data_IF_847113597516
#
_entry.id   IF_847113597516
#
_cell.length_a   1.000
_cell.length_b   1.000
_cell.length_c   1.000
_cell.angle_alpha   90.00
_cell.angle_beta   90.00
_cell.angle_gamma   90.00
#
_symmetry.space_group_name_H-M   'P 1'
#
loop_
_entity.id
_entity.type
_entity.pdbx_description
1 polymer ?
#
# COMPACT_ATOMS: atom_id res chain seq x y z
N UNK A 1 -33.20 20.40 17.16
CA UNK A 1 -31.80 21.71 17.30
C UNK A 1 -31.73 21.86 18.57
N UNK A 2 -33.05 23.01 18.80
CA UNK A 2 -32.90 22.99 20.46
C UNK A 2 -32.29 22.26 21.71
N UNK A 3 -32.96 21.03 21.45
CA UNK A 3 -32.65 20.24 22.52
C UNK A 3 -30.71 20.10 23.03
N UNK A 4 -30.20 20.24 21.56
CA UNK A 4 -28.80 20.15 21.46
C UNK A 4 -28.26 20.87 21.76
N UNK A 5 -28.63 21.99 21.92
CA UNK A 5 -27.52 23.29 22.10
C UNK A 5 -27.92 23.91 23.48
N UNK A 6 -29.25 23.04 24.03
CA UNK A 6 -30.15 23.80 25.61
C UNK A 6 -29.12 22.36 26.41
N UNK A 7 -28.47 21.01 25.87
CA UNK A 7 -27.56 20.10 26.62
C UNK A 7 -28.79 19.30 27.47
N UNK A 8 -29.81 18.75 26.64
CA UNK A 8 -30.94 18.18 26.74
C UNK A 8 -30.53 16.97 26.17
N UNK A 9 -30.12 16.42 25.50
CA UNK A 9 -29.66 15.61 24.42
C UNK A 9 -28.36 14.65 24.90
N UNK A 10 -28.41 13.76 25.86
CA UNK A 10 -27.13 13.13 26.28
C UNK A 10 -26.14 12.16 25.31
N UNK A 11 -26.62 11.81 24.22
CA UNK A 11 -26.29 10.99 23.15
C UNK A 11 -26.67 11.86 21.58
N UNK A 12 -25.56 12.26 20.81
CA UNK A 12 -25.65 12.42 19.56
C UNK A 12 -24.95 11.71 18.25
N UNK A 13 -25.83 11.10 17.54
CA UNK A 13 -25.49 9.95 16.22
C UNK A 13 -24.26 11.04 15.68
N UNK A 14 -22.86 9.92 14.91
CA UNK A 14 -22.21 10.79 14.06
C UNK A 14 -22.79 11.61 12.75
N UNK A 15 -23.88 10.78 12.20
CA UNK A 15 -24.81 11.62 11.33
C UNK A 15 -24.84 12.81 11.61
N UNK A 16 -25.69 13.12 12.63
CA UNK A 16 -25.89 14.64 13.38
C UNK A 16 -24.81 15.29 13.27
N UNK A 17 -23.75 15.19 14.05
CA UNK A 17 -22.68 15.81 13.92
C UNK A 17 -21.84 16.29 12.71
N UNK A 18 -22.04 15.53 11.66
CA UNK A 18 -21.50 15.86 10.44
C UNK A 18 -22.43 16.70 9.67
N UNK A 19 -23.89 16.56 9.85
CA UNK A 19 -24.53 17.62 9.69
C UNK A 19 -24.13 18.89 9.70
N UNK A 20 -23.59 19.01 10.99
CA UNK A 20 -23.31 20.13 11.85
C UNK A 20 -21.99 20.82 11.53
N UNK A 21 -21.02 20.27 11.63
CA UNK A 21 -19.64 20.40 10.78
C UNK A 21 -19.81 21.20 9.89
N UNK A 22 -20.52 20.46 8.66
CA UNK A 22 -20.72 21.01 7.33
C UNK A 22 -21.50 22.38 7.34
N UNK A 23 -23.07 22.45 7.87
CA UNK A 23 -23.62 23.51 7.74
C UNK A 23 -23.07 24.57 8.11
N UNK A 24 -22.19 24.18 9.62
CA UNK A 24 -20.96 25.36 10.60
C UNK A 24 -20.14 25.47 9.46
N UNK A 25 -19.78 25.12 8.58
CA UNK A 25 -18.29 25.13 7.96
C UNK A 25 -17.25 24.93 8.72
N UNK A 26 -16.81 23.85 10.09
CA UNK A 26 -16.20 24.06 11.05
C UNK A 26 -15.11 23.20 10.25
N UNK A 27 -13.81 24.07 10.17
CA UNK A 27 -12.32 23.23 9.89
C UNK A 27 -12.02 22.84 11.15
N UNK A 28 -10.47 22.23 11.13
CA UNK A 28 -10.05 21.82 11.79
C UNK A 28 -8.27 22.94 12.66
N UNK A 29 -8.83 22.88 13.82
CA UNK A 29 -8.28 23.79 14.76
C UNK A 29 -7.72 22.45 16.29
N UNK A 30 -6.72 22.93 16.94
CA UNK A 30 -6.06 22.93 17.94
C UNK A 30 -7.34 22.55 19.35
N UNK A 31 -8.15 23.25 19.36
CA UNK A 31 -9.13 23.42 20.27
C UNK A 31 -10.49 22.64 20.20
N UNK A 32 -10.48 21.67 19.20
CA UNK A 32 -11.42 20.83 18.68
C UNK A 32 -11.59 19.77 19.49
N UNK A 33 -12.84 19.23 20.18
CA UNK A 33 -12.94 18.14 20.56
C UNK A 33 -12.77 16.75 20.06
N UNK A 34 -11.93 15.80 20.52
CA UNK A 34 -11.82 14.50 19.70
C UNK A 34 -12.82 14.34 19.16
N UNK A 35 -14.36 13.87 19.76
CA UNK A 35 -15.29 13.55 18.89
C UNK A 35 -15.62 14.18 18.16
N UNK A 36 -16.07 15.40 17.96
CA UNK A 36 -16.07 16.48 16.17
C UNK A 36 -14.39 15.88 15.35
N UNK A 37 -13.25 15.98 16.05
CA UNK A 37 -12.22 15.81 15.23
C UNK A 37 -11.84 14.51 14.56
N UNK A 38 -13.27 13.52 15.12
CA UNK A 38 -13.22 12.10 14.60
C UNK A 38 -14.12 12.02 13.37
N UNK A 39 -15.34 12.86 13.32
CA UNK A 39 -16.33 12.95 12.40
C UNK A 39 -15.46 14.06 11.20
N UNK A 40 -14.73 15.05 11.60
CA UNK A 40 -13.90 15.67 10.48
C UNK A 40 -13.37 14.89 9.52
N UNK A 41 -12.56 13.63 10.35
CA UNK A 41 -11.29 12.75 9.51
C UNK A 41 -12.29 11.71 9.01
N UNK A 42 -13.61 11.52 9.53
CA UNK A 42 -14.34 10.14 8.58
C UNK A 42 -15.00 11.23 7.16
N UNK A 43 -15.32 12.20 7.27
CA UNK A 43 -15.86 13.33 6.48
C UNK A 43 -14.37 13.28 5.17
N UNK A 44 -13.27 13.75 6.05
CA UNK A 44 -12.18 13.71 5.00
C UNK A 44 -11.71 12.63 4.02
N UNK A 45 -11.88 11.63 4.70
CA UNK A 45 -11.72 10.31 4.14
C UNK A 45 -12.75 9.82 3.42
N UNK A 46 -14.14 9.95 3.41
CA UNK A 46 -15.09 9.51 2.45
C UNK A 46 -14.85 10.58 1.02
N UNK A 47 -14.60 11.97 1.51
CA UNK A 47 -14.10 12.95 0.15
C UNK A 47 -12.91 12.18 -1.04
N UNK A 48 -12.03 11.68 -0.03
CA UNK A 48 -10.54 11.26 -0.17
C UNK A 48 -10.57 10.27 -1.36
N UNK A 49 -12.13 9.16 -0.59
CA UNK A 49 -12.16 7.68 -0.76
C UNK A 49 -12.92 8.51 -2.66
N UNK A 50 -13.81 8.63 -2.82
CA UNK A 50 -14.85 8.86 -3.81
C UNK A 50 -13.51 9.57 -4.79
N UNK A 51 -12.73 10.66 -4.68
CA UNK A 51 -11.66 11.38 -5.25
C UNK A 51 -10.75 10.31 -5.80
N UNK A 52 -10.47 9.30 -5.14
CA UNK A 52 -9.35 8.33 -5.25
C UNK A 52 -10.06 7.29 -6.53
N UNK A 53 -11.58 6.69 -6.39
CA UNK A 53 -12.12 5.94 -7.33
C UNK A 53 -12.27 6.77 -8.57
N UNK A 54 -12.55 7.74 -8.55
CA UNK A 54 -12.79 8.64 -9.71
C UNK A 54 -11.48 8.60 -10.82
N UNK A 55 -10.43 9.01 -10.01
CA UNK A 55 -8.95 9.09 -10.31
C UNK A 55 -8.23 7.64 -10.83
N UNK A 56 -8.71 6.56 -10.33
CA UNK A 56 -8.48 4.96 -10.46
C UNK A 56 -9.43 4.87 -11.66
N UNK A 57 -10.49 4.84 -12.08
CA UNK A 57 -11.29 4.56 -13.22
C UNK A 57 -10.89 5.25 -14.10
N UNK A 58 -9.80 6.55 -14.29
CA UNK A 58 -9.20 6.69 -15.97
C UNK A 58 -7.81 6.12 -16.03
N UNK A 59 -7.87 5.38 -15.43
CA UNK A 59 -6.12 4.56 -15.27
C UNK A 59 -6.54 3.12 -15.99
N UNK A 60 -5.20 2.97 -16.85
CA UNK A 60 -5.28 1.66 -17.21
C UNK A 60 -4.81 0.63 -15.99
N UNK A 61 -5.23 -0.78 -16.27
CA UNK A 61 -5.40 -1.42 -15.23
C UNK A 61 -4.04 -1.66 -14.63
N UNK A 62 -2.61 -2.01 -15.40
CA UNK A 62 -1.37 -1.83 -15.03
C UNK A 62 -1.11 -0.38 -13.56
N UNK A 63 -1.68 0.41 -14.23
CA UNK A 63 -1.58 1.84 -13.32
C UNK A 63 -2.47 1.73 -11.87
N UNK A 64 -3.38 0.88 -11.81
CA UNK A 64 -4.49 0.89 -11.12
C UNK A 64 -4.02 -0.18 -9.71
N UNK A 65 -2.96 -1.42 -10.82
CA UNK A 65 -2.32 -2.11 -9.65
C UNK A 65 -1.41 -1.59 -9.36
N UNK A 66 -0.42 -0.86 -9.95
CA UNK A 66 0.83 -0.14 -9.58
C UNK A 66 0.39 0.76 -8.30
N UNK A 67 -0.48 1.48 -8.20
CA UNK A 67 -1.15 2.27 -7.20
C UNK A 67 -1.77 1.68 -5.97
N UNK A 68 -2.22 0.70 -6.19
CA UNK A 68 -3.19 -0.14 -4.97
C UNK A 68 -1.92 -0.53 -4.25
N UNK A 69 -1.19 -1.75 -4.94
CA UNK A 69 -0.39 -2.21 -4.56
C UNK A 69 0.77 -1.35 -3.91
N UNK A 70 1.73 -0.27 -4.54
CA UNK A 70 2.62 0.85 -3.72
C UNK A 70 1.44 1.20 -2.88
N UNK A 71 0.96 1.34 -2.50
CA UNK A 71 0.03 2.68 -1.37
C UNK A 71 -0.01 1.26 -0.05
N UNK A 72 0.12 -0.23 -0.37
CA UNK A 72 -0.35 -1.54 0.54
C UNK A 72 0.98 -1.48 1.08
N UNK A 73 2.12 -1.48 0.28
CA UNK A 73 3.42 -1.19 0.48
C UNK A 73 3.97 -0.28 1.17
N UNK A 74 3.39 0.79 1.39
CA UNK A 74 3.39 2.06 1.70
C UNK A 74 2.94 2.08 3.55
N UNK A 75 1.88 1.41 3.94
CA UNK A 75 1.30 1.01 4.65
C UNK A 75 2.56 0.50 6.20
N UNK A 76 2.16 1.15 7.66
CA UNK A 76 3.18 0.67 8.50
C UNK A 76 2.53 -0.28 9.47
N UNK A 77 2.92 -0.93 10.00
CA UNK A 77 2.38 -1.74 11.48
C UNK A 77 1.11 -2.40 10.86
N UNK A 78 0.85 -3.00 9.88
CA UNK A 78 -0.06 -3.56 9.01
C UNK A 78 -1.07 -4.25 9.72
N UNK A 79 -0.62 -5.21 11.04
CA UNK A 79 -1.11 -6.28 11.80
C UNK A 79 -1.84 -5.87 12.23
N UNK A 80 -0.99 -4.22 13.21
CA UNK A 80 -2.19 -3.85 14.40
C UNK A 80 -3.09 -2.98 13.52
N UNK A 81 -2.45 -1.88 12.48
CA UNK A 81 -3.65 -1.16 12.14
C UNK A 81 -4.34 -1.28 10.88
N UNK A 82 -4.54 -2.81 10.32
CA UNK A 82 -5.25 -3.26 9.49
C UNK A 82 -5.36 -4.17 9.49
N UNK A 83 -5.82 -4.82 10.18
CA UNK A 83 -6.52 -6.22 10.65
C UNK A 83 -7.60 -6.66 9.63
N UNK A 84 -8.08 -6.36 8.95
CA UNK A 84 -9.30 -6.78 7.68
C UNK A 84 -8.27 -7.00 6.68
N UNK A 85 -7.42 -5.73 6.27
CA UNK A 85 -7.12 -5.48 4.92
C UNK A 85 -5.54 -6.78 4.88
N UNK A 86 -5.02 -7.35 5.86
CA UNK A 86 -4.30 -8.34 5.74
C UNK A 86 -4.53 -9.33 5.80
N UNK A 87 -5.51 -9.76 5.71
CA UNK A 87 -6.39 -10.73 6.11
C UNK A 87 -6.03 -11.92 4.11
N UNK A 88 -6.04 -12.75 3.91
CA UNK A 88 -5.78 -13.77 2.92
C UNK A 88 -6.76 -13.12 2.12
N UNK A 89 -6.65 -13.04 0.70
CA UNK A 89 -7.20 -12.79 -0.05
C UNK A 89 -7.92 -11.58 -0.50
N UNK A 90 -7.65 -10.54 0.55
CA UNK A 90 -8.47 -9.20 0.49
C UNK A 90 -8.00 -8.55 -0.21
N UNK A 91 -6.61 -8.57 -0.50
CA UNK A 91 -5.93 -7.14 -1.36
C UNK A 91 -5.73 -7.61 -2.76
N UNK A 92 -6.19 -9.62 -2.50
CA UNK A 92 -6.02 -9.54 -4.51
C UNK A 92 -7.55 -9.70 -5.02
N UNK A 93 -8.64 -9.69 -3.75
CA UNK A 93 -10.29 -9.54 -4.40
C UNK A 93 -10.33 -7.82 -4.76
N UNK A 94 -9.72 -6.91 -4.00
CA UNK A 94 -9.65 -5.54 -4.21
C UNK A 94 -8.54 -5.99 -5.73
N UNK A 95 -7.78 -6.55 -6.18
CA UNK A 95 -6.86 -6.04 -7.30
C UNK A 95 -7.86 -7.10 -8.40
N UNK A 96 -8.90 -7.98 -8.18
CA UNK A 96 -9.55 -8.40 -9.33
C UNK A 96 -10.57 -7.70 -9.43
N UNK A 97 -11.00 -7.00 -8.24
CA UNK A 97 -12.56 -6.72 -8.73
C UNK A 97 -12.29 -4.97 -9.10
N UNK A 98 -10.60 -4.33 -8.99
CA UNK A 98 -11.07 -3.49 -10.26
C UNK A 98 -10.64 -3.16 -11.39
N UNK A 99 -10.03 -4.71 -11.59
CA UNK A 99 -10.00 -5.03 -13.30
C UNK A 99 -10.80 -5.14 -13.66
N UNK A 100 -12.08 -6.67 -12.97
CA UNK A 100 -13.18 -6.97 -13.78
C UNK A 100 -14.58 -6.24 -13.23
N UNK A 101 -14.36 -5.82 -12.19
CA UNK A 101 -16.13 -5.46 -11.66
C UNK A 101 -15.88 -4.07 -11.01
N UNK A 102 -15.76 -2.88 -11.50
CA UNK A 102 -15.45 -1.65 -10.80
C UNK A 102 -16.86 -1.11 -9.68
N UNK A 103 -18.20 -1.43 -10.35
CA UNK A 103 -18.55 -1.59 -8.97
C UNK A 103 -18.77 -1.84 -8.18
N UNK A 104 -18.75 -3.47 -7.97
CA UNK A 104 -18.44 -4.87 -7.00
C UNK A 104 -17.01 -4.16 -6.44
N UNK A 105 -16.19 -3.39 -6.88
CA UNK A 105 -14.27 -2.75 -6.23
C UNK A 105 -15.49 -1.55 -5.15
N UNK A 106 -15.80 -0.66 -5.49
CA UNK A 106 -16.77 0.39 -5.02
C UNK A 106 -17.65 -0.17 -3.71
N UNK A 107 -18.35 -0.89 -4.51
CA UNK A 107 -18.84 -1.60 -2.74
C UNK A 107 -18.16 -2.44 -1.63
N UNK A 108 -17.68 -3.08 -2.54
CA UNK A 108 -16.49 -3.94 -1.76
C UNK A 108 -15.70 -2.99 -0.34
N UNK A 109 -14.96 -1.74 -1.33
CA UNK A 109 -13.84 -1.45 -0.38
C UNK A 109 -14.59 -0.12 0.41
N UNK A 110 -15.91 0.44 0.06
CA UNK A 110 -16.57 1.43 0.49
C UNK A 110 -17.42 0.67 2.07
N UNK A 111 -17.47 -0.29 1.88
CA UNK A 111 -18.63 -1.14 3.51
C UNK A 111 -17.52 -1.20 4.83
N UNK A 112 -16.50 -1.28 4.40
CA UNK A 112 -15.73 -1.50 5.67
C UNK A 112 -14.46 0.20 5.76
N UNK A 113 -14.60 1.03 6.41
CA UNK A 113 -14.12 1.90 7.60
C UNK A 113 -12.26 1.42 6.69
N UNK A 114 -11.85 0.32 7.14
CA UNK A 114 -10.68 0.15 6.78
C UNK A 114 -10.22 0.40 5.38
N UNK A 115 -11.13 -0.60 4.76
CA UNK A 115 -10.64 -0.71 3.21
C UNK A 115 -11.28 0.57 2.07
N UNK A 116 -12.14 1.62 2.86
CA UNK A 116 -12.12 2.49 2.56
C UNK A 116 -11.33 3.72 2.94
N UNK A 117 -10.41 3.70 3.84
CA UNK A 117 -9.43 4.94 4.21
C UNK A 117 -8.11 4.29 3.47
N UNK A 118 -7.84 2.91 3.44
CA UNK A 118 -6.46 2.41 2.63
C UNK A 118 -7.34 3.26 0.84
N UNK A 119 -8.15 2.88 0.49
CA UNK A 119 -8.34 3.55 -0.78
C UNK A 119 -8.41 4.65 -0.95
N UNK A 120 -8.63 5.58 0.29
CA UNK A 120 -8.64 7.01 0.27
C UNK A 120 -7.13 7.36 0.09
N UNK A 121 -6.17 6.60 0.78
CA UNK A 121 -4.65 6.90 0.72
C UNK A 121 -3.95 7.29 -0.69
N UNK A 122 -4.61 6.61 -1.91
CA UNK A 122 -4.32 6.75 -3.16
C UNK A 122 -3.81 8.29 -3.98
N UNK A 123 -4.85 9.29 -3.72
CA UNK A 123 -4.60 10.34 -3.54
C UNK A 123 -4.01 11.26 -2.51
N UNK A 124 -4.00 11.09 -1.14
CA UNK A 124 -4.03 11.72 -0.04
C UNK A 124 -4.15 10.88 1.35
N UNK A 125 -2.73 10.31 0.64
CA UNK A 125 -1.88 9.41 1.82
C UNK A 125 -1.40 10.49 3.24
N UNK A 126 -1.63 10.43 4.36
CA UNK A 126 -0.35 10.87 5.25
C UNK A 126 1.07 11.21 4.85
N UNK A 127 1.74 12.03 5.16
CA UNK A 127 3.04 12.48 4.69
C UNK A 127 3.92 11.20 4.75
N UNK A 128 4.20 10.76 6.26
CA UNK A 128 4.98 9.35 6.36
C UNK A 128 4.54 8.24 4.95
N UNK A 129 3.04 8.00 4.76
CA UNK A 129 2.85 6.76 4.20
C UNK A 129 3.48 7.30 2.64
N UNK A 130 3.25 8.87 2.66
CA UNK A 130 3.71 9.62 1.09
C UNK A 130 4.82 8.71 0.97
N UNK A 131 5.87 9.48 1.69
CA UNK A 131 7.46 9.58 1.09
C UNK A 131 7.67 8.05 1.06
N UNK A 132 7.17 7.07 2.29
CA UNK A 132 7.07 5.45 1.47
C UNK A 132 6.81 5.07 0.22
N UNK A 133 5.61 5.40 -0.02
CA UNK A 133 4.92 5.42 -1.21
C UNK A 133 5.73 5.45 -2.54
N UNK A 134 5.94 6.91 -2.42
CA UNK A 134 6.92 7.19 -3.31
C UNK A 134 8.48 6.53 -3.78
N UNK A 135 9.28 5.95 -3.07
CA UNK A 135 10.34 4.89 -3.09
C UNK A 135 9.53 3.74 -3.72
N UNK A 136 8.49 3.12 -3.70
CA UNK A 136 7.93 2.06 -4.13
C UNK A 136 7.71 2.41 -5.28
N UNK A 137 6.84 3.48 -5.72
CA UNK A 137 6.70 4.09 -7.14
C UNK A 137 7.49 4.42 -8.11
N UNK A 138 8.57 4.67 -7.34
CA UNK A 138 10.24 4.80 -8.24
C UNK A 138 10.89 3.96 -8.73
N UNK A 139 10.55 2.69 -7.67
CA UNK A 139 10.98 1.29 -8.11
C UNK A 139 10.43 0.69 -8.91
N UNK A 140 8.55 0.92 -8.89
CA UNK A 140 7.99 0.74 -10.19
C UNK A 140 8.07 0.79 -11.59
N UNK A 141 8.46 2.12 -11.30
CA UNK A 141 8.48 3.34 -12.53
C UNK A 141 10.24 2.39 -13.36
N UNK A 142 10.89 2.32 -12.47
CA UNK A 142 12.43 2.09 -13.02
C UNK A 142 12.38 0.04 -13.92
N UNK A 143 11.13 -0.45 -13.53
CA UNK A 143 11.25 -1.41 -14.01
C UNK A 143 10.09 -1.60 -15.53
N UNK A 144 10.31 -2.67 -15.97
CA UNK A 144 9.60 -3.24 -17.26
C UNK A 144 8.50 -3.55 -17.02
N UNK A 145 7.22 -3.10 -17.74
CA UNK A 145 6.04 -3.82 -17.52
C UNK A 145 5.49 -4.64 -17.17
N UNK A 146 6.61 -5.70 -18.13
CA UNK A 146 6.21 -7.20 -17.94
C UNK A 146 6.62 -7.83 -16.17
N UNK A 147 8.11 -7.03 -16.10
CA UNK A 147 8.15 -7.70 -14.47
C UNK A 147 7.60 -7.27 -13.50
N UNK A 148 7.26 -5.69 -13.52
CA UNK A 148 6.69 -5.28 -12.84
C UNK A 148 5.13 -6.15 -12.23
N UNK A 149 4.49 -6.35 -13.66
CA UNK A 149 3.09 -7.46 -13.46
C UNK A 149 3.62 -8.75 -12.70
N UNK A 150 4.38 -9.34 -13.52
CA UNK A 150 5.07 -10.30 -12.62
C UNK A 150 4.95 -10.39 -10.79
N UNK A 151 6.19 -8.79 -10.97
CA UNK A 151 6.35 -8.82 -9.23
C UNK A 151 4.64 -8.59 -8.49
N UNK A 152 4.15 -7.89 -9.36
CA UNK A 152 2.98 -7.60 -8.66
C UNK A 152 2.21 -8.53 -8.16
N UNK A 153 1.67 -9.81 -8.87
CA UNK A 153 0.99 -11.37 -9.02
C UNK A 153 1.90 -12.36 -8.12
N UNK A 154 3.43 -12.06 -8.12
CA UNK A 154 4.15 -12.22 -6.40
C UNK A 154 3.61 -12.56 -5.70
N UNK A 155 3.56 -10.60 -5.37
CA UNK A 155 3.55 -10.10 -4.16
C UNK A 155 2.27 -10.36 -3.51
N UNK A 156 1.25 -10.47 -4.57
CA UNK A 156 -0.26 -10.73 -4.05
C UNK A 156 -0.50 -12.47 -3.89
N UNK A 157 0.61 -13.06 -4.20
CA UNK A 157 0.72 -15.05 -3.96
C UNK A 157 1.08 -15.08 -2.38
N UNK A 158 2.29 -14.27 -2.31
CA UNK A 158 2.92 -14.14 -0.92
C UNK A 158 2.44 -14.11 0.40
N UNK A 159 2.76 -14.35 1.79
CA UNK A 159 2.02 -14.08 2.72
C UNK A 159 2.36 -12.94 3.70
N UNK A 160 1.38 -12.37 4.57
CA UNK A 160 1.58 -10.50 4.76
C UNK A 160 3.32 -10.97 5.01
N UNK A 161 3.56 -11.95 6.29
CA UNK A 161 5.01 -11.40 6.66
C UNK A 161 6.14 -11.60 5.59
N UNK A 162 6.23 -12.17 4.43
CA UNK A 162 7.04 -11.84 3.25
C UNK A 162 6.54 -10.61 2.61
N UNK A 163 5.88 -10.23 2.29
CA UNK A 163 5.49 -9.12 1.80
C UNK A 163 6.12 -7.74 2.81
N UNK A 164 5.53 -7.88 4.04
CA UNK A 164 6.28 -6.93 4.88
C UNK A 164 7.96 -6.91 4.86
N UNK A 165 8.75 -7.88 4.74
CA UNK A 165 10.14 -8.12 4.31
C UNK A 165 10.72 -7.51 3.16
N UNK A 166 9.81 -7.92 2.02
CA UNK A 166 9.88 -7.44 0.34
C UNK A 166 9.57 -5.99 0.54
N UNK A 167 8.42 -5.33 1.19
CA UNK A 167 8.56 -3.55 0.95
C UNK A 167 9.32 -3.10 2.04
N UNK A 168 9.93 -3.75 3.04
CA UNK A 168 11.15 -3.19 3.36
C UNK A 168 12.66 -3.09 2.24
N UNK A 169 12.82 -4.03 1.54
CA UNK A 169 13.82 -4.05 0.73
C UNK A 169 14.04 -3.41 -1.15
N UNK A 170 12.35 -3.06 -1.07
CA UNK A 170 11.87 -1.95 -2.48
C UNK A 170 12.44 -0.91 -2.12
N UNK A 171 11.68 -0.33 -0.37
CA UNK A 171 12.06 0.92 -0.21
C UNK A 171 13.73 1.57 0.32
N UNK A 172 14.59 0.20 0.54
CA UNK A 172 16.37 0.50 0.64
C UNK A 172 16.70 0.16 -0.97
N UNK A 173 16.14 -0.55 -1.54
CA UNK A 173 16.60 -0.61 -2.84
C UNK A 173 16.63 0.93 -3.30
N UNK A 174 15.54 1.66 -3.44
CA UNK A 174 15.54 2.88 -3.95
C UNK A 174 16.63 3.62 -3.29
N UNK A 175 16.31 4.09 -1.87
CA UNK A 175 17.61 4.52 -0.73
C UNK A 175 19.01 4.63 -1.62
N UNK A 176 19.27 3.35 -1.40
CA UNK A 176 20.45 3.10 -2.01
C UNK A 176 20.91 3.31 -3.49
N UNK A 177 20.24 3.09 -3.98
CA UNK A 177 20.20 3.30 -5.59
C UNK A 177 20.70 5.09 -5.92
N UNK A 178 20.92 5.86 -4.85
CA UNK A 178 20.98 7.73 -4.59
C UNK A 178 22.19 7.44 -4.42
N UNK A 179 22.24 6.66 -3.57
CA UNK A 179 24.08 6.49 -2.91
C UNK A 179 24.97 5.52 -3.22
N UNK A 180 24.39 4.46 -3.88
CA UNK A 180 25.42 3.66 -4.29
C UNK A 180 26.84 3.79 -5.22
N UNK A 181 26.57 4.75 -5.97
CA UNK A 181 27.80 5.51 -6.54
C UNK A 181 28.98 6.33 -6.04
N UNK A 182 28.20 6.81 -5.05
CA UNK A 182 29.03 7.63 -3.75
C UNK A 182 29.53 6.70 -2.54
N UNK A 183 29.33 5.93 -2.57
CA UNK A 183 29.41 4.91 -1.14
C UNK A 183 30.77 4.02 -2.04
N UNK A 184 31.69 4.60 -2.96
CA UNK A 184 32.49 3.50 -3.48
C UNK A 184 32.00 1.76 -3.58
N UNK A 185 31.09 1.24 -2.74
CA UNK A 185 31.12 0.04 -2.46
C UNK A 185 30.92 -0.92 -4.06
N UNK A 186 31.72 -1.47 -4.35
CA UNK A 186 32.32 -2.32 -5.24
C UNK A 186 31.85 -3.65 -4.38
N UNK A 187 30.71 -4.09 -4.12
CA UNK A 187 30.24 -5.34 -3.79
C UNK A 187 30.79 -6.75 -4.21
N UNK A 188 32.29 -6.69 -3.59
CA UNK A 188 32.63 -8.40 -5.10
C UNK A 188 31.98 -9.61 -3.85
N UNK A 189 30.90 -9.14 -2.93
CA UNK A 189 29.84 -9.68 -2.33
C UNK A 189 28.85 -10.40 -3.15
N UNK A 190 28.65 -11.85 -3.74
CA UNK A 190 27.85 -12.42 -4.48
C UNK A 190 26.70 -12.43 -3.99
N UNK A 191 25.62 -11.67 -4.49
CA UNK A 191 24.49 -12.06 -3.44
C UNK A 191 24.24 -13.86 -4.18
N UNK A 192 22.94 -14.75 -3.16
CA UNK A 192 23.16 -16.40 -3.39
C UNK A 192 22.25 -16.44 -4.50
N UNK A 193 21.27 -15.33 -4.71
CA UNK A 193 20.13 -15.31 -5.58
C UNK A 193 20.36 -13.93 -6.85
N UNK A 194 21.92 -14.11 -7.63
CA UNK A 194 22.15 -13.10 -8.23
C UNK A 194 21.40 -13.18 -9.63
N UNK A 195 20.89 -14.41 -9.89
CA UNK A 195 20.33 -14.77 -11.50
C UNK A 195 18.76 -13.93 -11.49
N UNK A 196 18.08 -14.16 -10.32
CA UNK A 196 17.03 -13.60 -10.38
C UNK A 196 16.82 -12.06 -9.87
N UNK A 197 18.23 -11.16 -9.68
CA UNK A 197 18.68 -9.77 -9.61
C UNK A 197 18.59 -9.42 -10.99
N UNK A 198 19.55 -10.32 -12.00
CA UNK A 198 19.70 -9.64 -13.04
C UNK A 198 18.68 -10.05 -14.06
N UNK A 199 17.54 -11.11 -14.04
CA UNK A 199 16.75 -11.44 -14.73
C UNK A 199 15.86 -10.25 -14.14
N UNK A 200 15.94 -9.70 -13.69
CA UNK A 200 14.88 -8.49 -12.82
C UNK A 200 15.20 -7.11 -13.48
N UNK A 201 16.30 -6.90 -13.95
CA UNK A 201 17.61 -5.96 -14.31
C UNK A 201 17.79 -5.03 -13.40
N UNK A 202 17.81 -5.55 -11.97
CA UNK A 202 18.30 -4.61 -10.64
C UNK A 202 19.34 -4.25 -10.88
N UNK A 203 19.94 -3.15 -10.31
CA UNK A 203 21.59 -2.83 -9.75
C UNK A 203 21.93 -3.45 -8.43
N UNK A 204 22.70 -4.50 -8.47
CA UNK A 204 23.16 -5.35 -8.21
C UNK A 204 23.71 -4.46 -6.78
N UNK A 205 24.78 -3.39 -7.10
CA UNK A 205 25.06 -2.49 -5.38
C UNK A 205 24.02 -2.59 -4.84
N UNK A 206 22.60 -1.73 -5.32
CA UNK A 206 21.39 -1.23 -4.46
C UNK A 206 20.63 -2.79 -3.97
N UNK A 207 20.54 -3.66 -4.63
CA UNK A 207 20.51 -5.01 -4.05
C UNK A 207 20.97 -5.49 -2.61
N UNK A 208 22.42 -5.66 -3.25
CA UNK A 208 23.57 -6.08 -1.85
C UNK A 208 23.39 -5.26 -0.82
N UNK A 209 23.16 -4.06 -0.72
CA UNK A 209 23.02 -3.08 0.44
C UNK A 209 21.51 -2.95 0.85
N UNK A 210 20.74 -3.22 0.44
CA UNK A 210 18.98 -3.09 0.51
C UNK A 210 19.40 -4.29 1.26
N UNK A 211 19.95 -6.02 1.29
CA UNK A 211 19.63 -7.30 1.86
C UNK A 211 20.75 -7.09 3.07
N UNK A 212 21.71 -6.21 3.44
CA UNK A 212 22.76 -6.20 4.34
C UNK A 212 22.03 -4.88 5.34
N UNK A 213 21.04 -3.80 4.84
CA UNK A 213 20.32 -3.98 5.71
C UNK A 213 19.82 -4.64 6.63
N UNK A 214 19.39 -5.28 6.57
CA UNK A 214 18.58 -6.65 7.35
C UNK A 214 19.38 -7.37 8.39
N UNK A 215 18.43 -7.51 9.57
CA UNK A 215 19.30 -8.10 10.43
C UNK A 215 19.39 -9.47 10.34
N UNK A 216 20.31 -10.42 10.56
CA UNK A 216 20.63 -11.95 10.34
C UNK A 216 19.06 -12.65 9.91
N UNK A 217 18.37 -12.46 10.96
CA UNK A 217 16.84 -13.49 10.43
C UNK A 217 16.51 -12.84 9.82
N UNK A 218 16.12 -11.65 9.29
CA UNK A 218 15.36 -11.21 8.24
C UNK A 218 15.75 -11.53 6.97
N UNK A 219 17.20 -11.89 7.36
CA UNK A 219 18.50 -12.43 5.68
C UNK A 219 18.07 -13.44 5.56
N UNK A 220 17.84 -14.52 6.65
CA UNK A 220 16.97 -15.79 6.02
C UNK A 220 15.72 -15.22 5.80
N UNK A 221 15.13 -15.23 6.19
CA UNK A 221 13.50 -14.60 5.90
C UNK A 221 13.48 -14.38 4.33
N UNK A 222 14.57 -13.44 3.99
CA UNK A 222 14.36 -12.63 2.16
C UNK A 222 15.28 -13.55 1.54
N UNK A 223 15.90 -14.46 1.70
CA UNK A 223 16.37 -15.61 1.07
C UNK A 223 15.55 -16.59 0.61
N UNK A 224 14.08 -17.43 1.79
CA UNK A 224 13.90 -17.93 1.45
C UNK A 224 12.16 -17.40 0.61
N UNK A 225 12.91 -15.93 0.30
CA UNK A 225 11.26 -15.23 -0.29
C UNK A 225 12.10 -15.02 -1.57
N UNK A 226 13.42 -15.18 -2.03
CA UNK A 226 13.92 -15.13 -3.44
C UNK A 226 13.87 -16.75 -3.76
N UNK A 227 14.19 -17.51 -3.29
CA UNK A 227 14.07 -18.79 -3.71
C UNK A 227 12.67 -18.94 -4.09
N UNK A 228 11.51 -18.56 -3.73
CA UNK A 228 10.47 -18.43 -4.12
C UNK A 228 9.74 -17.66 -5.27
N UNK A 229 10.33 -16.91 -5.25
CA UNK A 229 11.04 -15.55 -6.41
C UNK A 229 10.93 -16.04 -7.58
N UNK A 230 11.99 -17.11 -7.37
CA UNK A 230 12.95 -17.33 -8.76
C UNK A 230 12.79 -18.62 -8.81
N UNK A 231 11.78 -19.80 -8.49
CA UNK A 231 11.71 -20.77 -8.75
C UNK A 231 9.75 -20.26 -8.89
N UNK A 232 9.32 -19.58 -8.83
CA UNK A 232 7.85 -18.60 -9.99
C UNK A 232 8.45 -18.02 -10.79
N UNK A 233 9.45 -17.17 -11.15
CA UNK A 233 9.87 -16.69 -12.30
C UNK A 233 10.28 -17.96 -13.34
N UNK A 234 11.59 -18.73 -13.26
CA UNK A 234 11.58 -19.69 -13.96
C UNK A 234 10.50 -20.57 -14.68
N UNK A 235 9.72 -20.55 -13.63
CA UNK A 235 8.00 -21.47 -14.01
C UNK A 235 7.39 -20.69 -14.64
N UNK A 236 7.40 -19.45 -15.04
CA UNK A 236 6.46 -18.70 -15.72
C UNK A 236 4.94 -18.81 -14.97
N UNK A 237 4.83 -19.34 -13.69
CA UNK A 237 3.71 -19.89 -12.64
C UNK A 237 3.26 -18.87 -11.91
N UNK A 238 2.88 -17.67 -12.89
CA UNK A 238 1.73 -17.00 -11.87
C UNK A 238 0.80 -16.33 -12.69
N UNK A 239 0.30 -17.77 -13.18
CA UNK A 239 -1.80 -17.11 -13.13
C UNK A 239 -2.28 -16.83 -12.09
N UNK A 240 -2.84 -15.41 -12.39
CA UNK A 240 -4.17 -15.01 -10.90
C UNK A 240 -5.28 -16.46 -11.36
N UNK A 241 -4.79 -17.23 -10.40
CA UNK A 241 -6.15 -18.12 -10.14
C UNK A 241 -7.29 -17.91 -9.51
N UNK A 242 -8.11 -16.72 -9.69
CA UNK A 242 -9.20 -16.62 -9.35
C UNK A 242 -10.09 -17.73 -9.76
N UNK A 243 -10.02 -18.73 -8.53
CA UNK A 243 -11.16 -19.83 -8.23
C UNK A 243 -12.40 -19.29 -7.59
N UNK A 244 -13.45 -19.10 -8.38
CA UNK A 244 -14.65 -18.36 -7.77
C UNK A 244 -15.20 -18.98 -6.39
#
# INVERSE_FOLDING_TARGET
>A
MSNILNGKTKNIRGDTIRKLINGLNIDIDNNIPNEIFSEIIKIKIDQNFKNSVEYLKEKSEIERNKLIVSTYMALFNRKDLYKYLIKKDVLKKIIYLIGNDFDNFINFTQKRYETKRFISYILNPPTFIKGRRDLILKFSDNIDKAKLNFIINFYLNIKENEREILDIFIRNYIRFNKISHILGINSDIRFKHNDIIESLNLNSNSCVLSYYSFSKWERVKFNRLLEKLDIAYKNKKIELNFKN
#
